data_IF_943902536559
#
_entry.id   IF_943902536559
#
_cell.length_a   1.000
_cell.length_b   1.000
_cell.length_c   1.000
_cell.angle_alpha   90.00
_cell.angle_beta   90.00
_cell.angle_gamma   90.00
#
_symmetry.space_group_name_H-M   'P 1'
#
loop_
_entity.id
_entity.type
_entity.pdbx_description
1 polymer ?
#
# COMPACT_ATOMS: atom_id res chain seq x y z
N UNK A 1 4.65 -9.85 4.53
CA UNK A 1 3.40 -8.92 3.99
C UNK A 1 3.57 -8.67 2.35
N UNK A 2 2.80 -8.17 2.08
CA UNK A 2 3.15 -8.31 0.02
C UNK A 2 1.99 -7.50 -0.37
N UNK A 3 2.20 -6.11 -1.28
CA UNK A 3 1.71 -5.31 -1.57
C UNK A 3 1.52 -5.03 -2.99
N UNK A 4 0.45 -4.63 -3.52
CA UNK A 4 -0.39 -4.29 -4.92
C UNK A 4 -0.36 -3.09 -4.91
N UNK A 5 0.25 -2.22 -5.81
CA UNK A 5 0.12 -0.57 -6.26
C UNK A 5 -0.94 -1.06 -7.57
N UNK A 6 -1.68 -0.68 -7.81
CA UNK A 6 -2.80 0.02 -8.80
C UNK A 6 -3.07 1.57 -9.51
N UNK A 7 -2.11 1.70 -10.06
CA UNK A 7 -2.52 3.29 -10.59
C UNK A 7 -3.47 3.57 -11.87
N UNK A 8 -4.98 4.32 -11.70
CA UNK A 8 -5.99 4.04 -12.77
C UNK A 8 -6.07 5.49 -13.21
N UNK A 9 -6.39 6.11 -14.21
CA UNK A 9 -6.86 7.32 -14.73
C UNK A 9 -8.49 7.39 -14.60
N UNK A 10 -9.11 8.32 -14.38
CA UNK A 10 -10.43 7.78 -14.23
C UNK A 10 -10.67 9.20 -15.71
N UNK A 11 -12.12 9.03 -15.82
CA UNK A 11 -12.38 10.21 -16.96
C UNK A 11 -12.97 11.03 -16.10
N UNK A 12 -12.43 12.39 -17.06
CA UNK A 12 -12.88 13.73 -16.18
C UNK A 12 -14.28 13.44 -15.15
N UNK A 13 -14.35 14.51 -14.04
CA UNK A 13 -15.63 14.22 -12.84
C UNK A 13 -16.04 13.10 -12.59
N UNK A 14 -15.53 12.04 -12.57
CA UNK A 14 -15.24 10.95 -11.83
C UNK A 14 -15.44 10.72 -10.07
N UNK A 15 -14.34 11.30 -10.16
CA UNK A 15 -13.39 11.01 -8.71
C UNK A 15 -15.04 10.99 -7.52
N UNK A 16 -16.15 11.68 -7.50
CA UNK A 16 -16.89 11.14 -6.82
C UNK A 16 -17.75 9.90 -7.01
N UNK A 17 -17.89 9.53 -7.82
CA UNK A 17 -18.26 8.30 -8.41
C UNK A 17 -18.00 7.15 -7.71
N UNK A 18 -16.45 7.15 -8.43
CA UNK A 18 -15.23 6.36 -7.98
C UNK A 18 -15.02 6.08 -6.23
N UNK A 19 -15.44 7.35 -5.77
CA UNK A 19 -15.02 7.15 -4.07
C UNK A 19 -16.64 6.41 -3.34
N UNK A 20 -17.96 6.53 -3.93
CA UNK A 20 -18.96 6.09 -3.81
C UNK A 20 -18.81 4.38 -4.16
N UNK A 21 -18.08 4.32 -5.11
CA UNK A 21 -17.86 2.81 -5.24
C UNK A 21 -17.34 1.84 -4.62
N UNK A 22 -16.01 3.00 -4.51
CA UNK A 22 -14.79 1.90 -3.67
C UNK A 22 -15.60 1.90 -2.62
N UNK A 23 -16.22 2.88 -1.64
CA UNK A 23 -17.07 2.52 -0.03
C UNK A 23 -18.24 1.77 -0.49
N UNK A 24 -18.97 1.80 -1.50
CA UNK A 24 -19.74 0.93 -1.29
C UNK A 24 -19.70 -0.55 -1.84
N UNK A 25 -19.21 -0.37 -2.79
CA UNK A 25 -19.05 -1.82 -3.85
C UNK A 25 -17.30 -2.46 -3.12
N UNK A 26 -16.29 -1.75 -3.91
CA UNK A 26 -14.74 -2.51 -3.94
C UNK A 26 -14.69 -2.93 -2.39
N UNK A 27 -14.69 -1.90 -1.68
CA UNK A 27 -13.84 -2.40 -0.07
C UNK A 27 -14.81 -3.46 0.64
N UNK A 28 -16.28 -3.48 0.22
CA UNK A 28 -16.69 -4.76 0.62
C UNK A 28 -16.02 -6.15 0.25
N UNK A 29 -16.00 -6.34 -0.74
CA UNK A 29 -15.46 -7.39 -1.91
C UNK A 29 -14.26 -7.24 -1.27
N UNK A 30 -13.54 -6.38 -1.30
CA UNK A 30 -11.63 -6.70 -0.82
C UNK A 30 -11.71 -7.53 0.66
N UNK A 31 -12.65 -7.07 1.20
CA UNK A 31 -12.45 -7.56 2.88
C UNK A 31 -13.00 -9.21 3.02
N UNK A 32 -13.13 -9.58 1.98
CA UNK A 32 -13.78 -10.87 1.70
C UNK A 32 -12.80 -11.88 0.70
N UNK A 33 -12.03 -11.17 0.45
CA UNK A 33 -11.06 -11.78 -0.04
C UNK A 33 -10.30 -12.73 0.82
N UNK A 34 -9.33 -13.76 0.67
CA UNK A 34 -8.40 -14.56 1.25
C UNK A 34 -6.51 -13.06 1.48
N UNK A 35 -6.42 -13.39 2.58
CA UNK A 35 -5.28 -12.64 3.14
C UNK A 35 -5.28 -11.34 3.16
N UNK A 36 -6.58 -10.61 2.64
CA UNK A 36 -6.80 -9.31 2.54
C UNK A 36 -6.51 -8.54 3.92
N UNK A 37 -5.90 -7.70 3.87
CA UNK A 37 -5.16 -6.92 5.41
C UNK A 37 -5.82 -5.19 5.18
N UNK A 38 -4.90 -4.09 4.26
CA UNK A 38 -5.85 -3.26 4.34
C UNK A 38 -5.00 -2.77 2.56
N UNK A 39 -6.19 -1.57 2.38
CA UNK A 39 -5.78 -1.02 1.25
C UNK A 39 -5.70 0.48 1.74
N UNK A 40 -5.22 1.68 0.84
CA UNK A 40 -4.94 2.98 0.91
C UNK A 40 -5.37 3.54 -0.26
N UNK A 41 -6.09 4.02 -0.68
CA UNK A 41 -6.92 4.47 -1.80
C UNK A 41 -6.11 6.32 -2.30
N UNK A 42 -5.80 6.92 -2.71
CA UNK A 42 -5.01 8.31 -3.28
C UNK A 42 -5.11 8.58 -4.48
N UNK A 43 -6.37 10.02 -4.10
CA UNK A 43 -5.97 10.62 -5.25
C UNK A 43 -4.98 11.77 -5.49
N UNK A 44 -4.53 11.86 -6.54
CA UNK A 44 -3.93 13.38 -7.09
C UNK A 44 -4.73 14.97 -7.21
N UNK A 45 -4.52 15.78 -6.54
CA UNK A 45 -5.03 17.23 -6.26
C UNK A 45 -6.01 17.35 -7.48
N UNK A 46 -6.05 16.93 -8.90
CA UNK A 46 -6.92 17.55 -9.88
C UNK A 46 -8.11 16.21 -10.04
N UNK A 47 -7.76 14.80 -9.27
CA UNK A 47 -9.17 13.76 -9.57
C UNK A 47 -8.72 12.72 -10.70
N UNK A 48 -7.82 13.30 -11.63
CA UNK A 48 -7.35 12.65 -12.83
C UNK A 48 -6.76 10.79 -12.61
N UNK A 49 -6.40 10.81 -11.63
CA UNK A 49 -5.23 10.11 -11.52
C UNK A 49 -5.42 9.69 -9.91
N UNK A 50 -5.66 8.09 -9.99
CA UNK A 50 -5.74 7.29 -8.34
C UNK A 50 -4.88 5.92 -8.35
N UNK A 51 -3.88 6.39 -7.40
CA UNK A 51 -3.45 5.10 -6.54
C UNK A 51 -3.85 4.56 -5.72
N UNK A 52 -4.13 3.31 -6.04
CA UNK A 52 -4.61 2.41 -4.83
C UNK A 52 -3.93 1.02 -4.49
N UNK A 53 -3.31 1.04 -3.11
CA UNK A 53 -2.50 0.26 -2.60
C UNK A 53 -3.32 -0.66 -1.36
N UNK A 54 -3.07 -1.95 -1.62
CA UNK A 54 -3.69 -3.12 -1.12
C UNK A 54 -2.76 -3.93 -0.37
N UNK A 55 -2.64 -4.38 0.38
CA UNK A 55 -1.83 -4.93 1.68
C UNK A 55 -2.52 -6.30 1.62
N UNK A 56 -1.57 -7.43 1.51
CA UNK A 56 -1.73 -8.99 1.49
C UNK A 56 -0.79 -9.57 2.41
N UNK A 57 -1.43 -10.69 2.99
CA UNK A 57 -0.50 -11.27 4.09
C UNK A 57 0.65 -12.19 3.61
N UNK A 58 0.46 -12.85 2.06
CA UNK A 58 1.15 -13.59 1.27
C UNK A 58 1.62 -13.19 -0.05
N UNK A 59 2.25 -13.32 -1.19
CA UNK A 59 2.14 -13.16 -2.01
C UNK A 59 1.00 -14.28 -2.55
N UNK A 60 0.60 -15.22 -2.70
CA UNK A 60 0.06 -16.02 -2.92
C UNK A 60 -2.14 -15.45 -2.58
N UNK A 61 -1.37 -15.41 -1.79
CA UNK A 61 -3.38 -14.59 -1.60
C UNK A 61 -3.26 -13.40 -2.60
N UNK A 62 -1.90 -12.59 -2.85
CA UNK A 62 -2.25 -11.43 -3.74
C UNK A 62 -2.52 -11.66 -4.45
N UNK A 63 -1.42 -13.06 -5.37
CA UNK A 63 -1.77 -13.82 -6.99
C UNK A 63 -3.26 -14.13 -7.00
N UNK A 64 -3.61 -14.97 -6.05
CA UNK A 64 -5.02 -15.68 -6.07
C UNK A 64 -6.30 -14.29 -6.55
N UNK A 65 -6.02 -13.21 -5.49
CA UNK A 65 -6.47 -12.30 -5.83
C UNK A 65 -6.81 -11.34 -7.45
N UNK A 66 -5.73 -11.24 -7.72
CA UNK A 66 -5.39 -10.98 -9.49
C UNK A 66 -5.85 -11.67 -10.43
N UNK A 67 -5.73 -12.98 -9.88
CA UNK A 67 -6.59 -13.51 -11.07
C UNK A 67 -8.19 -13.69 -10.94
N UNK A 68 -9.01 -13.87 -9.44
CA UNK A 68 -10.27 -13.56 -9.49
C UNK A 68 -10.94 -13.14 -9.17
N UNK A 69 -10.19 -11.91 -8.26
CA UNK A 69 -11.05 -10.99 -7.30
C UNK A 69 -11.37 -9.57 -8.27
N UNK A 70 -9.53 -9.49 -8.74
CA UNK A 70 -9.45 -8.37 -9.82
C UNK A 70 -10.23 -8.31 -10.44
N UNK A 71 -10.44 -8.67 -11.58
CA UNK A 71 -11.63 -8.92 -12.52
C UNK A 71 -12.54 -8.17 -12.61
N UNK A 72 -13.48 -8.35 -11.07
CA UNK A 72 -14.45 -7.85 -10.39
C UNK A 72 -15.00 -6.24 -10.31
N UNK A 73 -13.04 -5.83 -9.96
CA UNK A 73 -13.03 -5.01 -9.47
C UNK A 73 -13.13 -3.91 -10.86
N UNK A 74 -12.01 -4.11 -11.39
CA UNK A 74 -12.78 -3.93 -13.16
C UNK A 74 -13.79 -3.46 -13.63
N UNK A 75 -14.40 -5.06 -13.94
CA UNK A 75 -15.86 -5.13 -14.47
C UNK A 75 -16.84 -3.54 -13.60
N UNK A 76 -16.26 -3.34 -12.15
CA UNK A 76 -17.39 -2.52 -11.36
C UNK A 76 -17.02 -0.94 -12.01
N UNK A 77 -15.60 -0.96 -12.62
CA UNK A 77 -15.29 0.27 -12.31
C UNK A 77 -15.00 0.45 -13.88
N UNK A 78 -15.61 -0.10 -14.69
CA UNK A 78 -15.28 -0.16 -16.37
C UNK A 78 -15.86 1.08 -17.39
N UNK A 79 -17.12 2.06 -16.69
CA UNK A 79 -17.48 3.20 -17.00
C UNK A 79 -16.76 4.27 -16.51
N UNK A 80 -15.99 4.28 -15.67
CA UNK A 80 -15.43 5.70 -15.39
C UNK A 80 -14.07 5.49 -15.36
N UNK A 81 -13.35 4.24 -15.74
CA UNK A 81 -11.70 4.33 -16.16
C UNK A 81 -11.56 4.66 -17.53
N UNK A 82 -10.20 5.58 -17.27
CA UNK A 82 -9.79 6.22 -18.64
C UNK A 82 -8.49 5.37 -18.95
N UNK A 83 -8.42 4.26 -19.78
CA UNK A 83 -6.88 3.75 -20.26
C UNK A 83 -6.72 2.50 -19.26
N UNK A 84 -6.13 1.62 -19.54
CA UNK A 84 -5.63 0.15 -19.04
C UNK A 84 -4.88 0.61 -17.14
N UNK A 85 -5.34 0.17 -16.30
CA UNK A 85 -4.47 0.09 -14.58
C UNK A 85 -3.20 -0.16 -15.39
N UNK A 86 -1.91 0.15 -13.79
CA UNK A 86 -0.93 -0.27 -14.10
C UNK A 86 -1.01 -0.82 -12.98
N UNK A 87 -0.25 -2.09 -12.82
CA UNK A 87 -0.37 -2.81 -11.78
C UNK A 87 1.02 -3.28 -11.34
N UNK A 88 1.54 -2.68 -10.39
CA UNK A 88 2.86 -3.45 -9.56
C UNK A 88 2.91 -3.93 -8.25
N UNK A 89 3.59 -5.16 -7.70
CA UNK A 89 3.75 -5.43 -6.72
C UNK A 89 5.37 -5.16 -5.98
N UNK A 90 5.18 -5.53 -4.85
CA UNK A 90 6.12 -5.48 -4.12
C UNK A 90 6.00 -6.41 -2.84
N UNK A 91 6.95 -6.79 -1.54
CA UNK A 91 7.19 -7.04 -0.98
C UNK A 91 7.85 -5.39 -0.02
N UNK A 92 6.31 -6.05 1.36
CA UNK A 92 6.88 -5.12 2.51
C UNK A 92 7.72 -5.13 3.45
N UNK A 93 8.71 -4.39 3.12
CA UNK A 93 10.07 -4.38 3.90
C UNK A 93 9.91 -3.77 5.43
N UNK A 94 9.10 -2.58 5.68
CA UNK A 94 8.14 -2.23 7.23
C UNK A 94 7.37 -1.32 7.02
N UNK A 95 6.79 -1.17 8.02
CA UNK A 95 5.10 -0.67 8.20
C UNK A 95 4.93 -0.14 9.04
N UNK A 96 4.10 0.80 9.69
CA UNK A 96 3.56 1.07 10.93
C UNK A 96 2.08 0.71 10.69
N UNK A 97 1.33 0.33 9.97
CA UNK A 97 0.19 -0.30 9.47
C UNK A 97 -0.03 -1.43 10.54
N UNK A 98 0.57 -2.45 10.05
CA UNK A 98 0.71 -3.38 10.50
C UNK A 98 2.22 -4.21 10.74
N UNK A 99 2.37 -5.32 11.91
CA UNK A 99 3.70 -5.58 12.35
C UNK A 99 3.85 -6.86 10.97
N UNK A 100 5.66 -6.23 10.63
CA UNK A 100 6.30 -6.88 8.77
C UNK A 100 7.22 -7.92 9.53
N UNK A 101 7.41 -9.11 8.76
CA UNK A 101 8.25 -9.93 8.69
C UNK A 101 9.18 -9.96 7.09
N UNK A 102 10.08 -9.32 7.28
CA UNK A 102 10.71 -8.83 6.01
C UNK A 102 11.12 -9.97 5.14
N UNK A 103 11.16 -10.21 3.88
CA UNK A 103 11.86 -11.34 3.38
C UNK A 103 13.13 -11.52 3.43
N UNK A 104 13.72 -12.95 3.64
CA UNK A 104 14.97 -13.09 4.11
C UNK A 104 15.75 -12.50 3.45
N UNK A 105 15.54 -12.35 2.23
CA UNK A 105 16.90 -11.22 1.15
C UNK A 105 16.83 -9.62 2.04
N UNK A 106 16.00 -9.15 2.54
CA UNK A 106 15.85 -7.45 3.46
C UNK A 106 16.95 -8.13 4.88
N UNK A 107 16.94 -9.00 5.28
CA UNK A 107 17.22 -9.47 6.61
C UNK A 107 18.29 -9.00 7.09
N UNK A 108 19.20 -8.50 8.02
CA UNK A 108 20.27 -8.18 8.33
C UNK A 108 21.04 -9.71 8.44
N UNK A 109 22.35 -9.79 8.29
CA UNK A 109 23.18 -11.00 8.51
C UNK A 109 23.10 -11.55 10.11
N UNK A 110 22.87 -12.60 10.02
CA UNK A 110 22.90 -13.68 10.87
C UNK A 110 24.06 -12.64 11.89
N UNK A 111 24.01 -12.80 13.24
CA UNK A 111 24.67 -12.29 14.72
C UNK A 111 25.06 -10.47 14.45
N UNK A 112 24.42 -10.41 13.29
CA UNK A 112 24.30 -8.65 13.38
C UNK A 112 23.48 -7.74 14.44
N UNK A 113 23.15 -8.27 15.30
CA UNK A 113 22.43 -8.32 16.17
C UNK A 113 21.96 -7.58 16.07
N UNK A 114 21.97 -7.39 16.50
CA UNK A 114 21.61 -7.09 17.54
C UNK A 114 20.85 -6.17 17.79
N UNK A 115 21.09 -6.16 18.28
CA UNK A 115 20.52 -5.46 18.23
C UNK A 115 19.98 -4.70 18.82
N UNK A 116 19.86 -4.40 19.30
CA UNK A 116 19.77 -3.44 19.48
C UNK A 116 18.84 -3.39 19.02
N UNK A 117 19.12 -2.46 19.67
CA UNK A 117 18.39 -1.25 19.73
C UNK A 117 18.04 -0.46 20.25
N UNK A 118 18.37 -0.61 20.36
CA UNK A 118 17.60 0.16 20.80
C UNK A 118 17.49 1.10 21.13
N UNK A 119 17.60 1.36 21.16
CA UNK A 119 17.52 1.46 20.79
C UNK A 119 17.23 3.00 20.36
N UNK A 120 17.77 2.92 20.84
CA UNK A 120 16.86 3.28 20.42
C UNK A 120 17.16 4.64 19.88
N UNK A 121 17.67 4.19 19.98
CA UNK A 121 17.29 4.74 20.62
C UNK A 121 16.77 5.85 20.18
N UNK A 122 17.46 5.74 20.28
CA UNK A 122 17.76 7.05 20.47
C UNK A 122 17.41 7.51 19.49
N UNK A 123 18.26 7.51 20.38
CA UNK A 123 18.03 8.09 19.65
C UNK A 123 18.20 8.93 18.92
N UNK A 124 18.54 9.21 18.73
CA UNK A 124 18.15 9.81 18.23
C UNK A 124 18.16 10.40 17.54
N UNK A 125 18.52 10.55 17.87
CA UNK A 125 18.46 10.98 17.30
C UNK A 125 18.45 11.44 17.17
N UNK A 126 18.65 12.12 17.61
CA UNK A 126 18.63 12.67 17.45
C UNK A 126 18.86 14.14 17.22
N UNK A 127 19.83 13.61 17.58
CA UNK A 127 19.82 14.14 17.55
C UNK A 127 19.58 15.08 16.94
N UNK A 128 19.84 14.75 16.93
CA UNK A 128 19.86 15.39 16.88
C UNK A 128 19.61 16.60 16.68
N UNK A 129 20.68 16.23 16.56
CA UNK A 129 20.65 17.41 16.98
C UNK A 129 20.47 18.41 16.20
N UNK A 130 21.19 17.97 16.27
CA UNK A 130 20.20 18.36 16.10
C UNK A 130 19.54 18.72 15.87
N UNK A 131 20.17 18.93 15.60
CA UNK A 131 19.81 18.86 15.28
C UNK A 131 19.25 20.18 14.74
N UNK A 132 20.36 19.92 14.74
CA UNK A 132 19.35 20.27 14.63
C UNK A 132 18.33 21.37 13.71
N UNK A 133 18.75 21.29 13.95
CA UNK A 133 18.71 21.23 13.42
C UNK A 133 17.57 21.63 12.89
N UNK A 134 17.93 21.46 12.76
CA UNK A 134 17.12 22.34 12.85
C UNK A 134 16.54 22.68 13.04
N UNK A 135 17.07 22.96 12.66
CA UNK A 135 16.74 23.40 12.95
C UNK A 135 16.22 24.69 12.32
N UNK A 136 17.33 24.50 12.44
CA UNK A 136 16.46 24.94 12.82
C UNK A 136 16.34 25.18 12.04
N UNK A 137 16.77 25.44 12.30
CA UNK A 137 16.52 25.06 11.71
C UNK A 137 16.30 25.20 11.31
#
# INVERSE_FOLDING_TARGET
>A
MFARHVAVKLKPGSLPEFARVMDNEILPWLRRQKGFLDTITLAVADGGEIVSISFWDREDNAQAYNLTGYPEVLHILKKILAGTPQVRTFDVVSSTLQKVTPPQAFLPPAGGRQDEPDDHSTAAFPAHPGTSNFGEL
#
